data_IF_393249916040
#
_entry.id   IF_393249916040
#
_cell.length_a   1.000
_cell.length_b   1.000
_cell.length_c   1.000
_cell.angle_alpha   90.00
_cell.angle_beta   90.00
_cell.angle_gamma   90.00
#
_symmetry.space_group_name_H-M   'P 1'
#
loop_
_entity.id
_entity.type
_entity.pdbx_description
1 polymer ?
#
# COMPACT_ATOMS: atom_id res chain seq x y z
N UNK A 1 13.57 -9.39 -25.83
CA UNK A 1 12.73 -8.52 -25.98
C UNK A 1 11.46 -8.94 -25.07
N UNK A 2 11.00 -8.03 -24.00
CA UNK A 2 9.90 -9.12 -23.28
C UNK A 2 8.17 -8.76 -23.54
N UNK A 3 8.04 -7.76 -24.89
CA UNK A 3 6.98 -8.01 -25.56
C UNK A 3 6.50 -9.17 -26.13
N UNK A 4 7.03 -9.96 -27.08
CA UNK A 4 6.24 -10.82 -27.78
C UNK A 4 6.70 -12.13 -26.56
N UNK A 5 6.96 -12.25 -25.67
CA UNK A 5 6.80 -13.05 -24.51
C UNK A 5 5.38 -12.92 -23.35
N UNK A 6 4.91 -11.40 -23.49
CA UNK A 6 3.97 -11.00 -22.47
C UNK A 6 2.75 -11.28 -23.56
N UNK A 7 2.46 -11.17 -24.69
CA UNK A 7 1.35 -11.31 -25.80
C UNK A 7 1.40 -12.58 -25.94
N UNK A 8 2.35 -14.08 -25.63
CA UNK A 8 2.08 -14.88 -25.75
C UNK A 8 1.35 -15.43 -24.26
N UNK A 9 2.21 -14.93 -23.79
CA UNK A 9 1.08 -15.42 -21.75
C UNK A 9 -0.32 -14.44 -21.88
N UNK A 10 -0.66 -13.87 -22.87
CA UNK A 10 -2.18 -13.48 -22.76
C UNK A 10 -2.05 -12.00 -21.68
N UNK A 11 -0.63 -11.69 -21.24
CA UNK A 11 -1.00 -10.18 -20.58
C UNK A 11 -0.41 -9.06 -21.73
N UNK A 12 -0.43 -9.14 -22.84
CA UNK A 12 -0.17 -7.85 -23.94
C UNK A 12 -1.02 -8.12 -25.22
N UNK A 13 -1.45 -7.24 -25.64
CA UNK A 13 -2.35 -7.26 -26.66
C UNK A 13 -3.81 -6.81 -26.85
N UNK A 14 -4.37 -7.33 -27.88
CA UNK A 14 -5.83 -7.33 -27.69
C UNK A 14 -6.46 -8.74 -27.96
N UNK A 15 -7.44 -8.82 -26.52
CA UNK A 15 -8.34 -10.19 -26.60
C UNK A 15 -10.14 -10.01 -26.63
N UNK A 16 -10.32 -10.81 -27.03
CA UNK A 16 -12.03 -11.04 -26.88
C UNK A 16 -12.02 -11.13 -25.11
N UNK A 17 -12.95 -9.75 -24.55
CA UNK A 17 -12.90 -9.88 -22.72
C UNK A 17 -14.51 -9.77 -22.88
N UNK A 18 -15.34 -10.85 -22.09
CA UNK A 18 -16.99 -10.20 -21.79
C UNK A 18 -16.98 -9.33 -21.18
N UNK A 19 -17.97 -8.46 -21.29
CA UNK A 19 -17.97 -7.13 -20.01
C UNK A 19 -19.45 -7.99 -19.70
N UNK A 20 -19.65 -8.49 -18.26
CA UNK A 20 -20.37 -9.03 -17.16
C UNK A 20 -21.81 -8.21 -17.07
N UNK A 21 -21.72 -6.86 -17.74
CA UNK A 21 -22.61 -5.86 -17.28
C UNK A 21 -23.47 -5.41 -18.42
N UNK A 22 -22.78 -5.56 -19.50
CA UNK A 22 -23.18 -5.27 -20.86
C UNK A 22 -23.64 -6.48 -21.63
N UNK A 23 -22.86 -7.84 -21.16
CA UNK A 23 -23.02 -9.20 -21.91
C UNK A 23 -22.73 -9.37 -23.51
N UNK A 24 -21.88 -8.40 -23.49
CA UNK A 24 -20.80 -8.14 -25.05
C UNK A 24 -19.46 -8.90 -24.84
N UNK A 25 -19.10 -9.14 -25.95
CA UNK A 25 -17.61 -9.58 -25.61
C UNK A 25 -17.22 -8.27 -26.88
N UNK A 26 -16.27 -7.82 -26.30
CA UNK A 26 -15.20 -6.60 -26.79
C UNK A 26 -13.99 -7.12 -26.93
N UNK A 27 -13.30 -6.29 -27.73
CA UNK A 27 -11.94 -6.50 -28.24
C UNK A 27 -11.12 -5.71 -27.27
N UNK A 28 -10.72 -6.20 -26.28
CA UNK A 28 -10.27 -5.14 -25.32
C UNK A 28 -8.37 -5.33 -25.24
N UNK A 29 -7.83 -4.65 -24.82
CA UNK A 29 -6.51 -4.16 -24.95
C UNK A 29 -5.52 -4.95 -23.25
N UNK A 30 -5.24 -5.89 -23.62
CA UNK A 30 -4.83 -6.61 -21.76
C UNK A 30 -4.08 -5.75 -21.39
N UNK A 31 -3.25 -5.04 -22.23
CA UNK A 31 -1.82 -4.34 -21.78
C UNK A 31 -1.58 -3.28 -22.91
N UNK A 32 -0.84 -2.30 -22.12
CA UNK A 32 0.01 -1.45 -22.61
C UNK A 32 2.12 -1.23 -22.11
N UNK A 33 2.75 -1.03 -22.67
CA UNK A 33 4.00 -1.18 -22.03
C UNK A 33 4.13 -0.37 -19.87
N UNK A 34 3.01 1.08 -20.11
CA UNK A 34 2.83 1.73 -19.15
C UNK A 34 1.94 0.95 -18.54
N UNK A 35 0.62 0.33 -19.08
CA UNK A 35 0.18 -0.63 -18.01
C UNK A 35 0.80 -1.26 -16.99
N UNK A 36 1.58 -1.87 -17.63
CA UNK A 36 2.34 -3.50 -17.19
C UNK A 36 3.48 -2.62 -16.04
N UNK A 37 4.42 -1.73 -16.64
CA UNK A 37 5.15 -1.14 -15.95
C UNK A 37 4.22 -0.94 -14.26
N UNK A 38 3.40 0.48 -14.46
CA UNK A 38 2.54 0.81 -13.48
C UNK A 38 2.19 -0.42 -12.53
N UNK A 39 1.89 -1.71 -13.13
CA UNK A 39 1.31 -2.79 -12.30
C UNK A 39 2.50 -3.38 -11.46
N UNK A 40 3.72 -3.17 -12.26
CA UNK A 40 4.41 -3.58 -11.59
C UNK A 40 5.28 -2.71 -10.57
N UNK A 41 5.53 -1.97 -10.82
CA UNK A 41 5.78 -0.48 -9.43
C UNK A 41 5.12 -0.57 -8.25
N UNK A 42 3.78 -0.94 -8.50
CA UNK A 42 2.40 -0.90 -7.07
C UNK A 42 2.59 -2.20 -6.62
N UNK A 43 2.92 -3.12 -7.36
CA UNK A 43 3.43 -4.35 -6.60
C UNK A 43 4.51 -4.52 -5.52
N UNK A 44 5.78 -4.03 -6.61
CA UNK A 44 6.62 -3.79 -5.79
C UNK A 44 6.59 -3.22 -4.33
N UNK A 45 6.03 -1.88 -4.59
CA UNK A 45 5.96 -0.82 -3.34
C UNK A 45 4.94 -1.51 -2.69
N UNK A 46 3.81 -2.41 -2.66
CA UNK A 46 3.32 -2.54 -1.81
C UNK A 46 4.06 -4.05 -1.41
N UNK A 47 4.62 -4.64 -1.82
CA UNK A 47 5.70 -6.08 -1.02
C UNK A 47 6.87 -5.27 -0.34
N UNK A 48 7.56 -3.93 -0.24
CA UNK A 48 7.80 -3.81 0.28
C UNK A 48 7.18 -2.77 1.56
N UNK A 49 6.36 -2.07 1.08
CA UNK A 49 5.37 -2.04 2.79
C UNK A 49 5.13 -2.81 3.39
N UNK A 50 4.81 -4.10 2.98
CA UNK A 50 4.55 -5.63 4.14
C UNK A 50 6.04 -5.67 4.52
N UNK A 51 6.64 -5.54 4.12
CA UNK A 51 8.21 -5.86 4.44
C UNK A 51 8.64 -4.69 5.96
N UNK A 52 8.24 -3.45 5.29
CA UNK A 52 8.80 -2.35 6.53
C UNK A 52 7.28 -2.08 7.71
N UNK A 53 6.28 -2.64 7.29
CA UNK A 53 5.29 -2.73 8.47
C UNK A 53 5.92 -4.12 8.97
N UNK A 54 6.06 -5.60 8.74
CA UNK A 54 6.65 -6.34 9.60
C UNK A 54 7.88 -5.46 10.33
N UNK A 55 8.66 -4.91 9.82
CA UNK A 55 9.81 -4.47 10.55
C UNK A 55 9.65 -3.09 11.94
N UNK A 56 8.46 -2.83 11.43
CA UNK A 56 7.80 -1.68 12.21
C UNK A 56 7.48 -2.45 13.77
N UNK A 57 6.24 -3.33 13.56
CA UNK A 57 5.56 -4.23 14.25
C UNK A 57 7.20 -5.46 15.20
N UNK A 58 7.95 -5.57 14.42
CA UNK A 58 9.11 -6.41 15.19
C UNK A 58 9.82 -5.47 16.24
N UNK A 59 10.39 -4.06 15.42
CA UNK A 59 11.10 -3.53 16.49
C UNK A 59 10.46 -1.94 17.18
N UNK A 60 8.67 -2.02 17.40
CA UNK A 60 8.36 -1.02 17.83
C UNK A 60 8.67 -0.67 19.97
N UNK A 61 8.95 -1.47 20.11
CA UNK A 61 9.77 -1.86 21.68
C UNK A 61 10.96 -0.43 21.41
N UNK A 62 11.71 -0.48 20.65
CA UNK A 62 12.73 0.40 20.56
C UNK A 62 12.46 1.67 19.88
N UNK A 63 11.36 1.52 18.72
CA UNK A 63 11.80 2.75 17.69
C UNK A 63 9.67 2.67 17.57
N UNK A 64 9.18 2.99 18.53
CA UNK A 64 7.81 3.38 18.55
C UNK A 64 7.56 4.17 17.85
N UNK A 65 7.58 4.91 16.96
CA UNK A 65 7.26 6.04 15.71
C UNK A 65 7.69 5.68 14.30
N UNK A 66 6.32 6.29 13.60
CA UNK A 66 7.20 6.36 12.15
C UNK A 66 6.85 7.50 11.80
N UNK A 67 7.71 8.13 10.61
CA UNK A 67 7.76 9.04 10.04
C UNK A 67 6.89 9.21 8.64
N UNK A 68 5.92 10.06 7.93
CA UNK A 68 5.44 9.80 6.95
C UNK A 68 6.67 10.53 6.01
N UNK A 69 6.97 10.02 4.76
CA UNK A 69 7.58 10.78 3.88
C UNK A 69 7.08 10.75 2.95
N UNK A 70 7.22 11.98 2.03
CA UNK A 70 6.70 12.37 0.75
C UNK A 70 8.43 12.85 0.58
N UNK A 71 8.20 12.22 -0.93
CA UNK A 71 9.35 12.62 -1.89
C UNK A 71 9.54 14.01 -2.46
N UNK A 72 10.58 14.51 -2.11
CA UNK A 72 10.72 16.17 -3.03
C UNK A 72 11.37 15.69 -4.55
N UNK A 73 10.77 16.89 -5.64
CA UNK A 73 11.64 16.69 -6.82
C UNK A 73 10.53 15.55 -7.46
N UNK A 74 9.11 14.94 -6.85
CA UNK A 74 7.98 14.17 -7.78
C UNK A 74 7.33 15.58 -8.79
N UNK A 75 7.13 14.99 -9.89
CA UNK A 75 7.36 15.53 -11.27
C UNK A 75 5.42 15.99 -11.18
N UNK A 76 4.36 15.22 -10.27
CA UNK A 76 3.49 15.45 -10.36
C UNK A 76 3.10 15.01 -8.73
N UNK A 77 3.96 16.20 -7.69
CA UNK A 77 3.34 16.00 -5.82
C UNK A 77 1.79 15.57 -5.52
N UNK A 78 1.33 15.24 -4.78
CA UNK A 78 0.33 15.19 -4.64
C UNK A 78 -0.18 16.30 -3.19
N UNK A 79 -0.44 17.30 -3.36
CA UNK A 79 -0.10 18.10 -2.38
C UNK A 79 -0.75 18.00 -0.73
N UNK A 80 -1.78 17.01 -0.58
CA UNK A 80 -1.88 16.21 0.40
C UNK A 80 -1.03 15.52 1.13
N UNK A 81 0.18 15.07 0.30
CA UNK A 81 0.77 13.90 0.93
C UNK A 81 1.96 14.61 1.36
N UNK A 82 2.13 15.92 0.52
CA UNK A 82 3.32 17.04 0.89
C UNK A 82 2.93 17.73 2.12
N UNK A 83 1.38 17.87 2.51
CA UNK A 83 1.06 18.26 3.96
C UNK A 83 1.51 17.20 5.01
N UNK A 84 1.13 16.36 4.32
CA UNK A 84 1.94 14.75 5.51
C UNK A 84 2.84 14.67 5.84
N UNK A 85 3.94 15.25 4.62
CA UNK A 85 5.14 15.10 5.38
C UNK A 85 5.44 15.69 6.51
N UNK A 86 6.24 14.53 7.33
CA UNK A 86 6.99 15.11 8.84
C UNK A 86 5.91 14.75 9.51
N UNK A 87 4.76 14.15 9.28
CA UNK A 87 3.71 13.45 10.47
C UNK A 87 4.42 12.34 10.86
N UNK A 88 4.50 12.68 12.40
CA UNK A 88 5.30 11.26 13.33
C UNK A 88 4.38 11.29 14.43
N UNK A 89 3.85 9.56 14.05
CA UNK A 89 2.65 8.76 15.05
C UNK A 89 3.74 7.71 15.40
N UNK A 90 2.54 7.78 16.73
CA UNK A 90 3.40 6.03 17.43
C UNK A 90 2.69 4.45 16.17
N UNK A 91 3.66 3.42 15.87
CA UNK A 91 3.46 2.55 15.29
C UNK A 91 2.03 2.16 15.01
N UNK A 92 1.32 2.19 16.15
CA UNK A 92 -0.23 1.77 16.62
C UNK A 92 -1.19 2.70 16.37
N UNK A 93 -0.55 3.98 15.76
CA UNK A 93 -1.93 4.99 15.82
C UNK A 93 -2.85 4.64 14.26
N UNK A 94 -3.72 4.98 14.90
CA UNK A 94 -5.68 4.60 14.08
C UNK A 94 -5.24 5.16 12.46
N UNK A 95 -4.53 6.40 12.63
CA UNK A 95 -3.98 7.67 11.65
C UNK A 95 -3.46 6.44 10.32
N UNK A 96 -2.77 5.48 10.38
CA UNK A 96 -1.59 4.29 9.71
C UNK A 96 -2.93 3.80 9.04
N UNK A 97 -3.96 3.26 9.66
CA UNK A 97 -5.01 2.31 9.21
C UNK A 97 -5.22 2.79 7.98
N UNK A 98 -5.29 3.91 7.47
CA UNK A 98 -5.61 4.42 5.97
C UNK A 98 -4.50 5.48 5.52
N UNK A 99 -3.71 5.50 6.03
CA UNK A 99 -2.81 6.85 5.49
C UNK A 99 -1.19 6.17 5.49
N UNK A 100 -1.30 4.74 5.43
CA UNK A 100 0.54 4.00 5.21
C UNK A 100 0.28 3.93 4.18
N UNK A 101 1.37 4.03 3.35
CA UNK A 101 1.91 4.48 2.09
C UNK A 101 2.20 2.83 1.98
N UNK A 102 1.85 2.71 -0.11
CA UNK A 102 1.48 3.19 -1.03
C UNK A 102 -0.47 3.75 -0.96
N UNK A 103 -0.54 4.83 -0.75
CA UNK A 103 -2.13 5.79 -0.50
C UNK A 103 -2.32 5.97 -1.63
N UNK A 104 -1.96 5.26 -3.16
CA UNK A 104 -2.69 5.34 -4.29
C UNK A 104 -1.61 4.99 -5.74
N UNK A 105 -2.13 5.01 -7.08
CA UNK A 105 -1.41 4.78 -7.76
C UNK A 105 -0.57 5.36 -8.33
N UNK A 106 0.93 5.44 -8.77
CA UNK A 106 1.71 5.93 -8.43
C UNK A 106 1.87 7.20 -7.51
N UNK A 107 1.95 6.28 -6.32
CA UNK A 107 2.49 6.45 -4.93
C UNK A 107 3.99 6.91 -4.69
N UNK A 108 4.55 7.64 -4.52
CA UNK A 108 5.79 7.17 -4.17
C UNK A 108 6.52 7.71 -2.96
N UNK A 109 5.66 8.07 -1.90
CA UNK A 109 5.71 8.62 -0.65
C UNK A 109 6.15 7.03 0.35
N UNK A 110 6.82 6.99 1.19
CA UNK A 110 7.10 6.12 1.96
C UNK A 110 6.82 6.36 3.51
N UNK A 111 7.50 5.43 4.58
CA UNK A 111 7.19 5.45 5.88
C UNK A 111 8.87 5.14 6.48
N UNK A 112 9.09 5.65 7.54
CA UNK A 112 10.33 5.74 7.83
C UNK A 112 10.12 5.39 9.87
N UNK A 113 10.99 4.39 10.57
CA UNK A 113 11.00 3.83 11.60
C UNK A 113 11.43 4.70 12.45
N UNK A 114 11.65 5.45 13.55
CA UNK A 114 11.99 6.32 14.21
C UNK A 114 12.42 5.89 15.55
N UNK A 115 13.71 6.05 16.59
CA UNK A 115 13.52 6.14 17.55
C UNK A 115 13.55 7.90 18.29
N UNK A 116 13.85 7.84 19.56
CA UNK A 116 13.40 8.96 20.16
C UNK A 116 14.79 9.89 19.74
N UNK A 117 15.71 8.87 19.54
CA UNK A 117 16.73 9.59 19.11
C UNK A 117 17.05 10.09 18.01
N UNK A 118 16.68 9.69 17.22
CA UNK A 118 16.33 9.91 15.67
C UNK A 118 15.23 11.39 15.52
N UNK A 119 14.45 11.17 15.99
CA UNK A 119 13.00 12.64 16.33
C UNK A 119 14.32 13.64 16.98
N UNK A 120 15.11 13.31 17.68
CA UNK A 120 16.21 14.76 18.62
C UNK A 120 16.76 14.83 17.20
N UNK A 121 17.51 13.90 17.07
CA UNK A 121 19.13 14.19 15.60
C UNK A 121 17.50 15.15 14.61
N UNK A 122 16.72 14.78 14.18
CA UNK A 122 15.79 15.50 12.67
C UNK A 122 15.30 16.50 13.09
N UNK A 123 15.00 16.75 14.42
CA UNK A 123 15.33 18.44 14.54
C UNK A 123 16.01 19.54 14.97
N UNK A 124 17.38 18.75 15.41
CA UNK A 124 18.59 19.53 15.18
C UNK A 124 18.86 19.64 14.22
N UNK A 125 18.61 18.78 12.74
CA UNK A 125 18.77 19.04 11.41
C UNK A 125 18.07 19.99 10.95
N UNK A 126 16.63 20.84 12.01
CA UNK A 126 16.00 21.69 11.14
C UNK A 126 15.02 20.75 10.46
N UNK A 127 14.44 19.87 11.05
CA UNK A 127 13.36 19.08 10.19
C UNK A 127 12.14 19.59 11.13
N UNK A 128 10.75 19.80 10.59
CA UNK A 128 9.37 20.36 11.11
C UNK A 128 8.52 18.78 11.34
N UNK A 129 8.95 18.66 12.43
CA UNK A 129 8.01 17.50 12.50
C UNK A 129 6.63 17.57 13.24
N UNK A 130 5.69 16.70 12.81
CA UNK A 130 4.48 17.17 13.27
C UNK A 130 3.63 15.57 14.27
N UNK A 131 3.27 15.99 15.42
CA UNK A 131 2.92 14.97 16.48
C UNK A 131 1.55 14.29 16.35
N UNK A 132 1.35 15.39 15.63
CA UNK A 132 -0.44 15.19 15.96
C UNK A 132 -0.67 14.68 14.30
N UNK A 133 -2.03 13.62 14.20
CA UNK A 133 -2.14 13.47 12.97
C UNK A 133 -3.18 14.58 12.15
N UNK A 134 -2.58 14.94 10.93
CA UNK A 134 -3.19 16.03 9.84
C UNK A 134 -4.92 15.69 9.99
N UNK A 135 -5.21 16.83 9.85
CA UNK A 135 -6.79 16.31 9.77
C UNK A 135 -7.61 16.51 8.61
N UNK A 136 -8.00 15.23 8.04
CA UNK A 136 -8.27 15.14 6.74
C UNK A 136 -10.01 15.40 6.43
N UNK A 137 -10.44 15.20 5.59
CA UNK A 137 -11.87 15.48 5.53
C UNK A 137 -11.92 13.47 4.39
N UNK A 138 -13.61 13.70 4.33
CA UNK A 138 -13.51 12.50 3.30
C UNK A 138 -14.34 12.94 2.37
N UNK A 139 -14.05 12.50 0.89
CA UNK A 139 -15.28 12.88 -0.49
C UNK A 139 -15.50 11.33 -0.92
N UNK A 140 -16.33 11.94 -1.42
CA UNK A 140 -17.25 10.88 -1.87
C UNK A 140 -16.94 10.61 -3.23
N UNK A 141 -16.56 9.18 -3.96
CA UNK A 141 -16.03 8.97 -5.08
C UNK A 141 -17.05 7.69 -5.68
N UNK A 142 -17.77 8.22 -7.18
CA UNK A 142 -18.38 7.49 -7.42
C UNK A 142 -17.67 6.61 -8.73
N UNK A 143 -17.82 4.98 -8.86
CA UNK A 143 -17.84 4.53 -9.60
C UNK A 143 -18.23 4.86 -11.19
N UNK A 144 -17.96 5.38 -11.73
CA UNK A 144 -18.76 5.42 -13.31
C UNK A 144 -19.45 4.12 -13.92
N UNK A 145 -18.05 3.49 -13.70
CA UNK A 145 -19.18 1.45 -14.17
C UNK A 145 -19.96 1.11 -13.70
N UNK A 146 -20.20 1.06 -12.22
CA UNK A 146 -20.94 0.46 -11.26
C UNK A 146 -21.78 1.15 -10.72
N UNK A 147 -21.86 2.16 -11.01
CA UNK A 147 -22.83 3.75 -9.86
C UNK A 147 -22.80 3.89 -8.62
N UNK A 148 -21.31 2.61 -7.78
CA UNK A 148 -20.90 2.42 -6.91
C UNK A 148 -20.50 3.86 -5.89
N UNK A 149 -21.09 4.31 -4.87
CA UNK A 149 -20.28 5.67 -4.82
C UNK A 149 -19.95 4.85 -2.71
N UNK A 150 -18.12 5.20 -3.11
CA UNK A 150 -17.84 4.87 -1.72
C UNK A 150 -17.14 6.14 -1.00
N UNK A 151 -17.06 6.24 0.05
CA UNK A 151 -16.01 7.50 0.84
C UNK A 151 -14.77 7.06 1.27
N UNK A 152 -13.75 8.09 0.96
CA UNK A 152 -12.55 7.55 0.95
C UNK A 152 -12.01 9.23 2.01
N UNK A 153 -10.94 8.78 2.46
CA UNK A 153 -10.03 10.08 3.17
C UNK A 153 -9.74 10.70 1.93
N UNK A 154 -9.67 12.05 2.07
CA UNK A 154 -9.05 13.24 0.77
C UNK A 154 -7.80 12.66 0.73
N UNK A 155 -7.36 12.91 -0.04
CA UNK A 155 -5.68 12.62 -0.84
C UNK A 155 -5.35 11.02 -0.92
N UNK A 156 -6.08 10.21 -0.62
CA UNK A 156 -6.29 8.77 -1.08
C UNK A 156 -6.84 8.37 -2.23
N UNK A 157 -6.48 7.32 -3.08
CA UNK A 157 -6.81 7.23 -3.94
C UNK A 157 -8.08 5.98 -3.79
N UNK A 158 -9.20 5.72 -4.37
CA UNK A 158 -10.08 4.73 -4.23
C UNK A 158 -9.41 3.47 -4.75
N UNK A 159 -9.93 2.53 -3.48
CA UNK A 159 -9.53 1.21 -3.20
C UNK A 159 -7.94 1.34 -2.50
N UNK A 160 -7.43 2.64 -2.47
CA UNK A 160 -6.08 2.77 -1.42
C UNK A 160 -6.37 2.62 -0.10
N UNK A 161 -7.87 3.12 0.57
CA UNK A 161 -8.24 3.68 2.24
C UNK A 161 -8.14 2.32 2.91
N UNK A 162 -6.94 1.34 2.88
CA UNK A 162 -6.22 0.20 3.99
C UNK A 162 -5.04 0.83 4.02
N UNK A 163 -4.17 -0.07 4.83
CA UNK A 163 -3.00 -0.15 5.35
C UNK A 163 -2.31 -1.70 4.47
N UNK A 164 -1.57 -1.31 3.21
CA UNK A 164 -1.33 -2.02 2.78
C UNK A 164 0.37 -3.13 3.26
N UNK A 165 0.90 -2.56 4.00
CA UNK A 165 1.70 -3.09 4.74
C UNK A 165 1.27 -4.17 5.79
N UNK A 166 -0.17 -3.38 6.32
CA UNK A 166 -0.18 -4.42 7.52
C UNK A 166 -1.45 -5.36 7.42
N UNK A 167 -2.06 -5.01 5.95
CA UNK A 167 -2.69 -6.43 5.35
C UNK A 167 -1.55 -7.28 5.44
N UNK A 168 -0.61 -7.18 4.39
CA UNK A 168 0.52 -8.37 4.33
C UNK A 168 1.03 -9.00 5.42
N UNK A 169 1.52 -7.88 5.67
CA UNK A 169 2.26 -8.06 7.31
C UNK A 169 1.01 -9.51 8.23
N UNK A 170 0.07 -9.23 8.56
CA UNK A 170 -1.57 -9.98 9.12
C UNK A 170 -1.63 -11.13 8.28
N UNK A 171 -1.65 -11.62 6.93
CA UNK A 171 -1.64 -12.37 6.14
C UNK A 171 -0.65 -13.34 6.14
N UNK A 172 0.49 -13.02 6.26
CA UNK A 172 1.71 -13.36 6.92
C UNK A 172 1.83 -14.36 8.24
N UNK A 173 0.97 -13.45 9.27
CA UNK A 173 1.00 -14.04 10.44
C UNK A 173 0.11 -14.87 10.51
N UNK A 174 -1.23 -14.87 10.06
CA UNK A 174 -2.22 -15.86 10.00
C UNK A 174 -1.29 -17.34 9.08
N UNK A 175 -1.12 -17.21 8.16
CA UNK A 175 -0.01 -18.08 7.56
C UNK A 175 0.90 -18.69 8.34
N UNK A 176 1.38 -18.21 8.62
CA UNK A 176 2.39 -19.26 10.28
C UNK A 176 1.90 -19.43 11.59
N UNK A 177 0.35 -18.76 11.60
CA UNK A 177 -0.35 -19.46 12.68
C UNK A 177 -0.77 -20.81 12.42
N UNK A 178 -1.77 -20.74 10.76
CA UNK A 178 -2.32 -22.11 10.07
C UNK A 178 -1.02 -23.02 9.65
N UNK A 179 0.17 -22.56 9.69
CA UNK A 179 1.32 -24.01 9.58
C UNK A 179 1.39 -24.38 11.18
N UNK A 180 1.66 -23.19 12.33
CA UNK A 180 1.64 -24.17 13.78
C UNK A 180 0.80 -25.21 14.30
N UNK A 181 -0.55 -24.57 13.70
CA UNK A 181 -1.69 -25.44 14.44
C UNK A 181 -1.77 -26.88 12.95
N UNK A 182 -1.63 -26.81 12.10
CA UNK A 182 -1.47 -27.84 11.13
C UNK A 182 -0.25 -28.71 11.28
N UNK A 183 0.59 -28.40 11.91
CA UNK A 183 1.75 -29.29 12.27
C UNK A 183 1.50 -29.49 13.83
N UNK A 184 0.53 -29.26 14.46
CA UNK A 184 0.46 -30.37 15.90
C UNK A 184 -0.66 -31.04 16.07
N UNK A 185 -1.38 -31.43 14.97
CA UNK A 185 -2.12 -32.80 14.52
C UNK A 185 -1.32 -34.11 14.15
N UNK A 186 -0.16 -34.33 14.10
CA UNK A 186 0.20 -35.69 13.96
C UNK A 186 0.30 -36.24 14.63
N UNK A 187 -0.55 -36.94 14.52
CA UNK A 187 -1.31 -38.24 15.72
C UNK A 187 -0.46 -39.40 14.71
N UNK A 188 0.82 -40.00 16.00
CA UNK A 188 1.64 -41.22 15.71
C UNK A 188 0.79 -42.78 15.05
N UNK A 189 0.98 -42.77 14.13
CA UNK A 189 0.27 -44.30 13.43
C UNK A 189 0.12 -45.28 15.02
N UNK A 190 -1.37 -46.08 14.86
CA UNK A 190 -1.51 -47.07 16.00
C UNK A 190 -0.47 -48.03 15.67
N UNK A 191 -0.34 -48.72 16.50
CA UNK A 191 0.72 -49.60 17.04
C UNK A 191 0.18 -51.31 16.09
#
# INVERSE_FOLDING_TARGET
ELTPLLQTKGWWGQQPAFDPLSGETRWSQLGSVRRLKIIFDVNMRVSYAAGHWSSFERNKATRPFIRYVHLEGQEHPRPLHALWHNTVLPVDHPWWNTHACPNGWNCHCTLQSLSQRDIDRLQREGEVLKFEPVSGTMRKFVNNRTGEVTTVPDGIDPGWAYNPGKAGYLSVVEQDLARKSGASDWLPPPS
#
